data_IF_382840224427
#
_entry.id   IF_382840224427
#
_cell.length_a   1.000
_cell.length_b   1.000
_cell.length_c   1.000
_cell.angle_alpha   90.00
_cell.angle_beta   90.00
_cell.angle_gamma   90.00
#
_symmetry.space_group_name_H-M   'P 1'
#
loop_
_entity.id
_entity.type
_entity.pdbx_description
1 polymer ?
#
# COMPACT_ATOMS: atom_id res chain seq x y z
N UNK A 1 24.34 6.83 -23.58
CA UNK A 1 24.88 7.85 -22.34
C UNK A 1 23.33 8.22 -21.65
N UNK A 2 23.55 7.54 -20.47
CA UNK A 2 22.19 7.73 -19.95
C UNK A 2 22.34 9.28 -18.71
N UNK A 3 22.29 10.19 -19.42
CA UNK A 3 22.29 11.50 -18.52
C UNK A 3 21.72 11.17 -17.21
N UNK A 4 22.45 10.79 -15.75
CA UNK A 4 21.69 11.38 -14.78
C UNK A 4 21.74 12.78 -14.04
N UNK A 5 20.22 12.64 -14.27
CA UNK A 5 19.50 13.98 -13.91
C UNK A 5 20.54 14.46 -12.14
N UNK A 6 21.26 14.79 -11.98
CA UNK A 6 21.93 14.94 -10.35
C UNK A 6 20.73 15.77 -9.57
N UNK A 7 20.23 15.24 -8.66
CA UNK A 7 19.70 15.66 -7.77
C UNK A 7 19.97 16.48 -6.87
N UNK A 8 19.56 18.50 -7.31
CA UNK A 8 20.08 19.65 -6.54
C UNK A 8 19.48 19.62 -5.41
N UNK A 9 19.85 18.29 -4.33
CA UNK A 9 19.71 18.34 -2.89
C UNK A 9 20.38 18.60 -2.52
N UNK A 10 20.44 19.69 -0.88
CA UNK A 10 21.36 20.10 -0.28
C UNK A 10 21.42 18.68 1.27
N UNK A 11 20.89 17.37 1.09
CA UNK A 11 21.17 16.38 1.65
C UNK A 11 20.76 14.82 1.32
N UNK A 12 20.83 14.17 1.40
CA UNK A 12 20.21 12.59 0.81
C UNK A 12 19.15 12.41 1.62
N UNK A 13 18.42 12.84 2.84
CA UNK A 13 17.49 12.75 3.64
C UNK A 13 16.22 13.50 2.80
N UNK A 14 15.25 13.02 2.41
CA UNK A 14 13.88 13.98 2.13
C UNK A 14 13.44 14.66 3.53
N UNK A 15 12.76 15.62 3.82
CA UNK A 15 12.11 16.24 4.19
C UNK A 15 10.90 15.55 5.10
N UNK A 16 10.59 15.28 6.25
CA UNK A 16 9.20 14.79 6.18
C UNK A 16 8.12 14.86 5.67
N UNK A 17 7.71 16.37 5.10
CA UNK A 17 6.90 16.62 4.25
C UNK A 17 6.73 16.06 2.93
N UNK A 18 8.08 15.99 2.31
CA UNK A 18 8.42 15.17 0.98
C UNK A 18 8.05 13.77 1.64
N UNK A 19 8.51 13.03 2.04
CA UNK A 19 8.25 11.87 2.64
C UNK A 19 6.85 11.53 2.87
N UNK A 20 6.17 12.34 3.50
CA UNK A 20 5.12 12.04 3.59
C UNK A 20 3.65 12.37 1.90
N UNK A 21 4.65 13.04 1.05
CA UNK A 21 3.92 13.21 0.19
C UNK A 21 4.41 12.69 -0.95
N UNK A 22 5.36 11.34 -0.63
CA UNK A 22 6.09 10.19 -1.53
C UNK A 22 4.69 9.29 -0.76
N UNK A 23 4.72 8.82 0.67
CA UNK A 23 3.91 7.76 1.01
C UNK A 23 2.24 8.14 -0.01
N UNK A 24 1.59 9.40 0.47
CA UNK A 24 0.53 9.20 -0.33
C UNK A 24 0.41 8.85 -1.80
N UNK A 25 1.41 9.06 -2.81
CA UNK A 25 1.63 8.82 -4.40
C UNK A 25 2.00 7.47 -4.03
N UNK A 26 2.59 7.11 -3.36
CA UNK A 26 3.08 5.56 -4.02
C UNK A 26 1.80 4.35 -2.51
N UNK A 27 1.21 5.51 -1.65
CA UNK A 27 0.11 4.61 -1.45
C UNK A 27 -1.05 4.23 -2.03
N UNK A 28 -1.51 5.51 -3.18
CA UNK A 28 -2.21 5.23 -4.17
C UNK A 28 -2.28 4.45 -4.89
N UNK A 29 -0.80 4.80 -5.80
CA UNK A 29 -0.85 3.97 -6.58
C UNK A 29 -0.29 2.59 -6.41
N UNK A 30 -0.51 2.27 -5.29
CA UNK A 30 -0.56 0.71 -4.84
C UNK A 30 -1.65 -0.27 -4.52
N UNK A 31 -2.68 0.76 -5.19
CA UNK A 31 -4.31 0.37 -5.22
C UNK A 31 -4.15 -0.02 -6.43
N UNK A 32 -3.18 -0.45 -7.98
CA UNK A 32 -3.71 -0.62 -8.82
C UNK A 32 -3.49 -2.68 -9.05
N UNK A 33 -3.45 -3.33 -7.72
CA UNK A 33 -3.80 -4.73 -7.46
C UNK A 33 -4.95 -4.77 -7.14
N UNK A 34 -5.92 -4.01 -6.96
CA UNK A 34 -7.26 -4.20 -6.32
C UNK A 34 -8.17 -5.21 -7.21
N UNK A 35 -8.11 -5.48 -8.58
CA UNK A 35 -8.64 -6.43 -9.01
C UNK A 35 -8.29 -7.60 -8.93
N UNK A 36 -7.13 -7.95 -8.70
CA UNK A 36 -6.92 -9.04 -8.00
C UNK A 36 -6.98 -9.74 -6.60
N UNK A 37 -6.59 -8.59 -5.30
CA UNK A 37 -7.32 -8.68 -4.63
C UNK A 37 -8.83 -8.94 -4.06
N UNK A 38 -9.74 -8.61 -5.11
CA UNK A 38 -11.17 -8.52 -5.17
C UNK A 38 -11.34 -10.45 -5.48
N UNK A 39 -10.51 -10.79 -6.66
CA UNK A 39 -10.43 -12.12 -6.98
C UNK A 39 -10.39 -13.12 -5.75
N UNK A 40 -9.14 -12.55 -4.64
CA UNK A 40 -8.83 -13.07 -3.17
C UNK A 40 -9.52 -13.25 -2.46
N UNK A 41 -10.03 -11.98 -2.44
CA UNK A 41 -11.43 -11.91 -1.11
C UNK A 41 -12.44 -12.70 -1.57
N UNK A 42 -12.72 -12.80 -2.53
CA UNK A 42 -14.41 -13.37 -3.48
C UNK A 42 -14.07 -15.09 -3.29
N UNK A 43 -12.60 -15.47 -3.35
CA UNK A 43 -12.53 -16.74 -2.65
C UNK A 43 -12.64 -17.24 -1.74
N UNK A 44 -12.49 -16.28 -0.97
CA UNK A 44 -12.37 -16.84 0.98
C UNK A 44 -13.94 -16.35 1.50
N UNK A 45 -14.74 -16.03 0.42
CA UNK A 45 -16.08 -15.75 0.81
C UNK A 45 -16.70 -17.14 0.96
N UNK A 46 -17.77 -17.56 2.11
CA UNK A 46 -18.66 -18.83 2.28
C UNK A 46 -19.42 -19.46 0.86
N UNK A 47 -19.41 -20.73 0.35
CA UNK A 47 -19.74 -20.88 -0.70
C UNK A 47 -21.21 -21.54 -0.52
N UNK A 48 -22.04 -21.32 -1.79
CA UNK A 48 -22.95 -22.43 -1.71
C UNK A 48 -22.25 -23.86 -1.43
N UNK A 49 -23.08 -24.60 -1.29
CA UNK A 49 -22.89 -26.12 -1.01
C UNK A 49 -22.59 -26.70 -2.35
N UNK A 50 -21.85 -27.25 -2.73
CA UNK A 50 -21.24 -28.08 -4.08
C UNK A 50 -20.93 -26.93 -4.96
N UNK A 51 -20.11 -25.57 -4.64
CA UNK A 51 -19.79 -24.67 -5.35
C UNK A 51 -17.86 -25.08 -5.78
N UNK A 52 -17.42 -25.12 -6.51
CA UNK A 52 -16.24 -25.22 -7.58
C UNK A 52 -15.29 -24.45 -6.50
N UNK A 53 -14.30 -24.44 -5.81
CA UNK A 53 -13.26 -23.43 -5.05
C UNK A 53 -12.50 -23.17 -5.68
N UNK A 54 -11.83 -23.59 -7.23
CA UNK A 54 -10.90 -23.06 -8.26
C UNK A 54 -11.18 -21.31 -7.81
N UNK A 55 -9.77 -21.05 -8.14
CA UNK A 55 -9.95 -19.48 -8.67
C UNK A 55 -10.81 -18.80 -10.24
N UNK A 56 -10.56 -19.99 -11.46
CA UNK A 56 -10.92 -19.90 -12.51
C UNK A 56 -12.88 -19.71 -12.40
N UNK A 57 -13.64 -20.71 -11.26
CA UNK A 57 -15.01 -20.68 -11.34
C UNK A 57 -15.25 -19.48 -10.33
N UNK A 58 -14.68 -18.98 -9.76
CA UNK A 58 -15.03 -17.87 -8.58
C UNK A 58 -14.66 -16.51 -9.65
N UNK A 59 -14.14 -16.42 -10.65
CA UNK A 59 -13.81 -15.40 -11.38
C UNK A 59 -15.14 -15.37 -12.22
N UNK A 60 -15.30 -16.67 -12.59
CA UNK A 60 -16.46 -16.58 -13.63
C UNK A 60 -17.73 -16.44 -12.84
N UNK A 61 -18.31 -16.24 -11.77
CA UNK A 61 -19.29 -16.48 -10.51
C UNK A 61 -18.94 -14.92 -10.48
N UNK A 62 -17.97 -14.12 -10.21
CA UNK A 62 -17.48 -12.85 -10.27
C UNK A 62 -18.10 -12.09 -10.94
N UNK A 63 -18.12 -12.60 -12.08
CA UNK A 63 -18.48 -12.09 -13.58
C UNK A 63 -19.82 -12.23 -13.80
N UNK A 64 -20.50 -13.44 -13.77
CA UNK A 64 -21.78 -13.46 -13.85
C UNK A 64 -22.37 -13.24 -12.89
N UNK A 65 -22.46 -12.51 -11.57
CA UNK A 65 -23.13 -11.76 -10.91
C UNK A 65 -23.06 -10.08 -10.58
N UNK A 66 -22.33 -9.49 -11.06
CA UNK A 66 -21.43 -8.54 -10.80
C UNK A 66 -20.96 -7.66 -12.21
N UNK A 67 -20.65 -8.22 -13.08
CA UNK A 67 -20.15 -7.78 -14.45
C UNK A 67 -18.39 -7.74 -14.49
N UNK A 68 -18.36 -6.45 -14.87
CA UNK A 68 -16.59 -5.70 -15.26
C UNK A 68 -17.18 -5.29 -13.70
N UNK A 69 -17.48 -4.82 -12.91
CA UNK A 69 -17.91 -3.58 -11.63
C UNK A 69 -17.06 -4.41 -10.04
N UNK A 70 -17.25 -6.25 -10.37
CA UNK A 70 -17.14 -6.81 -9.60
C UNK A 70 -15.46 -6.83 -8.98
N UNK A 71 -14.84 -6.28 -10.56
CA UNK A 71 -12.99 -6.11 -10.34
C UNK A 71 -12.94 -4.88 -9.93
N UNK A 72 -13.71 -3.94 -9.76
CA UNK A 72 -13.24 -2.29 -9.24
C UNK A 72 -13.85 -1.92 -8.30
N UNK A 73 -15.14 -2.84 -7.66
CA UNK A 73 -15.82 -2.42 -6.53
C UNK A 73 -15.07 -1.93 -5.29
N UNK A 74 -14.85 -0.75 -4.95
CA UNK A 74 -14.47 -0.42 -3.70
C UNK A 74 -12.69 0.30 -4.05
N UNK A 75 -12.66 0.36 -4.94
CA UNK A 75 -11.09 1.36 -5.86
C UNK A 75 -10.77 2.57 -5.21
N UNK A 76 -11.94 3.45 -5.08
CA UNK A 76 -11.79 4.57 -4.61
C UNK A 76 -11.46 4.55 -2.99
N UNK A 77 -12.33 3.58 -2.50
CA UNK A 77 -12.17 3.61 -0.88
C UNK A 77 -10.34 3.19 -0.57
N UNK A 78 -9.92 1.79 -1.91
CA UNK A 78 -8.91 1.64 -1.20
C UNK A 78 -7.50 2.41 -1.88
N UNK A 79 -7.35 3.27 -2.28
CA UNK A 79 -6.94 4.58 -2.85
C UNK A 79 -6.67 5.51 -1.74
N UNK A 80 -7.45 5.79 -1.04
CA UNK A 80 -7.61 6.65 0.05
C UNK A 80 -6.82 6.08 1.35
N UNK A 81 -7.63 4.92 1.11
CA UNK A 81 -7.00 3.85 2.51
C UNK A 81 -5.62 3.32 2.44
N UNK A 82 -5.18 3.52 1.14
CA UNK A 82 -3.65 2.75 1.02
C UNK A 82 -2.72 4.40 1.34
N UNK A 83 -3.46 5.44 0.59
CA UNK A 83 -2.65 6.65 0.73
C UNK A 83 -2.54 7.37 1.89
N UNK A 84 -3.17 7.31 2.57
CA UNK A 84 -3.26 8.05 3.76
C UNK A 84 -2.88 6.82 4.72
N UNK A 85 -2.29 5.88 4.86
CA UNK A 85 -1.54 4.77 5.58
C UNK A 85 -0.54 4.91 5.31
N UNK A 86 0.15 4.75 3.81
CA UNK A 86 1.53 5.28 3.51
C UNK A 86 1.88 6.20 4.18
N UNK A 87 1.07 7.80 3.90
CA UNK A 87 1.69 8.96 4.26
C UNK A 87 2.07 8.96 6.07
N UNK A 88 0.99 8.34 6.58
CA UNK A 88 1.07 8.38 8.46
C UNK A 88 1.99 7.77 8.17
N UNK A 89 2.39 6.70 7.87
CA UNK A 89 3.70 5.17 8.49
C UNK A 89 5.16 6.09 7.86
N UNK A 90 4.87 6.74 6.91
CA UNK A 90 6.25 7.41 6.31
C UNK A 90 6.39 8.83 7.47
N UNK A 91 5.04 9.74 7.63
CA UNK A 91 5.91 10.63 8.25
C UNK A 91 5.54 10.79 9.85
N UNK A 92 4.50 10.19 10.84
CA UNK A 92 4.46 9.54 11.89
C UNK A 92 5.60 8.65 11.91
N UNK A 93 5.67 7.52 11.53
CA UNK A 93 6.28 6.22 11.72
C UNK A 93 8.01 6.52 12.08
N UNK A 94 8.22 7.76 11.30
CA UNK A 94 9.82 7.98 11.14
C UNK A 94 10.38 8.97 12.12
N UNK A 95 9.18 9.85 12.84
CA UNK A 95 9.42 10.75 13.75
C UNK A 95 9.28 10.16 15.56
N UNK A 96 8.60 8.72 15.20
CA UNK A 96 8.02 8.00 16.18
C UNK A 96 9.71 7.13 16.30
N UNK A 97 9.98 6.47 15.41
CA UNK A 97 11.07 5.57 15.67
C UNK A 97 12.44 6.09 15.71
N UNK A 98 12.68 7.77 15.48
CA UNK A 98 13.38 8.11 15.60
C UNK A 98 13.59 9.05 17.00
N UNK A 99 12.26 8.76 17.56
CA UNK A 99 12.41 9.35 19.24
C UNK A 99 12.45 7.81 20.25
N UNK A 100 11.68 6.92 19.59
CA UNK A 100 12.35 5.65 20.50
C UNK A 100 14.07 5.12 20.10
N UNK A 101 14.39 5.24 19.05
CA UNK A 101 15.86 5.37 19.23
C UNK A 101 16.49 6.01 20.03
N UNK A 102 16.37 7.99 19.41
CA UNK A 102 16.85 8.04 20.93
C UNK A 102 16.98 7.94 22.07
N UNK A 103 15.13 7.63 22.90
CA UNK A 103 15.65 7.14 24.53
C UNK A 103 15.99 5.61 24.33
N UNK A 104 16.04 4.69 23.82
CA UNK A 104 16.48 3.56 23.82
C UNK A 104 18.48 3.14 23.70
N UNK A 105 18.53 4.34 22.52
CA UNK A 105 20.16 4.53 22.36
C UNK A 105 20.92 5.82 23.23
N UNK A 106 20.77 5.99 24.14
CA UNK A 106 21.72 7.08 24.82
C UNK A 106 23.11 7.30 24.47
N UNK A 107 23.59 7.81 23.97
CA UNK A 107 25.73 7.90 23.94
C UNK A 107 25.59 7.76 24.91
N UNK A 108 26.16 6.55 25.09
CA UNK A 108 27.10 5.70 26.23
C UNK A 108 27.77 3.85 25.98
N UNK A 109 27.53 4.43 25.07
CA UNK A 109 28.87 2.86 24.84
C UNK A 109 29.55 2.69 23.84
N UNK A 110 30.57 3.75 24.62
CA UNK A 110 32.42 3.17 24.08
C UNK A 110 32.12 2.03 23.76
N UNK A 111 33.30 1.35 22.91
CA UNK A 111 34.16 0.41 22.71
C UNK A 111 35.27 1.41 22.00
#
# INVERSE_FOLDING_TARGET
>A
VVERRRAAGRSTELPVIELIGCGLVGGAFSALTHPIDNVITNSQKPMPPGAKRDLLSVVKRMYAESGNRAFTRGFAIKIVDNAYHMAWMYGVGTVVYDHIRKTLTPEGGRM
#
